data_IF_938264211299
#
_entry.id   IF_938264211299
#
_cell.length_a   1.000
_cell.length_b   1.000
_cell.length_c   1.000
_cell.angle_alpha   90.00
_cell.angle_beta   90.00
_cell.angle_gamma   90.00
#
_symmetry.space_group_name_H-M   'P 1'
#
loop_
_entity.id
_entity.type
_entity.pdbx_description
1 polymer ?
#
# COMPACT_ATOMS: atom_id res chain seq x y z
N UNK A 1 -41.91 -4.50 -60.64
CA UNK A 1 -43.78 -4.52 -60.06
C UNK A 1 -44.51 -4.81 -59.34
N UNK A 2 -45.18 -3.66 -58.69
CA UNK A 2 -46.12 -3.64 -58.14
C UNK A 2 -46.53 -4.85 -57.43
N UNK A 3 -46.94 -5.35 -55.88
CA UNK A 3 -46.60 -4.26 -54.51
C UNK A 3 -46.89 -4.68 -53.42
N UNK A 4 -46.98 -4.18 -52.68
CA UNK A 4 -47.55 -3.46 -51.15
C UNK A 4 -47.02 -2.45 -50.58
N UNK A 5 -46.89 -1.73 -49.20
CA UNK A 5 -47.82 -1.05 -48.74
C UNK A 5 -48.35 -2.32 -47.47
N UNK A 6 -48.68 -2.22 -46.35
CA UNK A 6 -48.73 -0.64 -45.10
C UNK A 6 -48.17 -0.88 -44.08
N UNK A 7 -48.46 -0.40 -42.47
CA UNK A 7 -48.57 0.85 -42.66
C UNK A 7 -47.74 1.85 -41.71
N UNK A 8 -48.74 2.90 -40.73
CA UNK A 8 -48.11 3.94 -40.06
C UNK A 8 -48.27 3.31 -38.23
N UNK A 9 -47.76 3.69 -37.31
CA UNK A 9 -47.89 4.22 -35.95
C UNK A 9 -46.93 5.27 -35.61
N UNK A 10 -47.58 6.19 -35.53
CA UNK A 10 -46.65 7.42 -34.37
C UNK A 10 -47.54 7.43 -33.62
N UNK A 11 -46.85 8.01 -32.47
CA UNK A 11 -47.52 8.41 -31.05
C UNK A 11 -46.71 9.37 -30.82
N UNK A 12 -46.80 10.70 -30.18
CA UNK A 12 -46.42 11.64 -30.06
C UNK A 12 -47.23 11.82 -28.54
N UNK A 13 -46.07 11.78 -27.41
CA UNK A 13 -45.90 11.89 -26.39
C UNK A 13 -44.86 13.16 -25.40
N UNK A 14 -45.20 14.35 -24.77
CA UNK A 14 -45.26 15.19 -24.02
C UNK A 14 -43.38 15.47 -23.56
N UNK A 15 -42.13 16.28 -23.68
CA UNK A 15 -41.21 15.76 -23.47
C UNK A 15 -40.76 15.78 -21.68
N UNK A 16 -40.70 14.94 -21.50
CA UNK A 16 -40.05 14.63 -19.68
C UNK A 16 -38.25 15.44 -19.48
N UNK A 17 -38.59 15.99 -19.25
CA UNK A 17 -36.62 17.08 -18.87
C UNK A 17 -35.60 16.07 -18.81
N UNK A 18 -35.24 15.39 -19.89
CA UNK A 18 -33.72 14.83 -19.89
C UNK A 18 -33.05 16.16 -20.12
N UNK A 19 -32.50 16.43 -19.06
CA UNK A 19 -31.26 17.90 -18.36
C UNK A 19 -29.54 16.58 -18.89
N UNK A 20 -29.65 16.64 -20.31
CA UNK A 20 -28.64 16.16 -20.95
C UNK A 20 -27.16 17.16 -20.74
N UNK A 21 -26.74 17.14 -19.53
CA UNK A 21 -25.46 18.05 -19.33
C UNK A 21 -24.30 17.41 -20.34
N UNK A 22 -24.83 18.05 -21.61
CA UNK A 22 -23.02 18.42 -22.26
C UNK A 22 -22.12 19.08 -21.16
N UNK A 23 -21.46 18.53 -21.34
CA UNK A 23 -19.94 19.51 -20.73
C UNK A 23 -19.45 19.33 -22.38
N UNK A 24 -19.69 20.90 -22.53
CA UNK A 24 -18.28 21.07 -23.40
C UNK A 24 -16.87 20.96 -23.10
N UNK A 25 -16.30 20.49 -23.34
CA UNK A 25 -14.85 19.45 -22.94
C UNK A 25 -13.86 20.38 -23.89
N UNK A 26 -13.03 20.57 -23.32
CA UNK A 26 -11.35 21.67 -23.99
C UNK A 26 -10.40 20.06 -24.09
N UNK A 27 -9.96 20.85 -25.05
CA UNK A 27 -8.43 20.57 -24.99
C UNK A 27 -7.47 20.64 -23.77
N UNK A 28 -7.16 19.95 -22.88
CA UNK A 28 -6.15 19.79 -22.18
C UNK A 28 -5.24 20.63 -22.14
N UNK A 29 -4.89 21.54 -21.13
CA UNK A 29 -3.38 22.29 -21.42
C UNK A 29 -2.51 21.38 -21.79
N UNK A 30 -1.58 21.78 -23.16
CA UNK A 30 -0.32 20.61 -23.55
C UNK A 30 0.26 20.85 -22.74
N UNK A 31 0.45 20.86 -21.56
CA UNK A 31 2.06 20.80 -20.40
C UNK A 31 1.66 19.95 -19.05
N UNK A 32 0.44 19.92 -19.09
CA UNK A 32 0.07 19.13 -17.63
C UNK A 32 -0.04 17.47 -18.05
N UNK A 33 0.85 16.82 -18.07
CA UNK A 33 0.68 15.15 -17.69
C UNK A 33 0.49 14.59 -16.29
N UNK A 34 -0.87 14.14 -16.23
CA UNK A 34 -1.48 13.07 -15.07
C UNK A 34 -0.60 12.20 -14.86
N UNK A 35 0.66 11.56 -15.65
CA UNK A 35 0.87 10.55 -15.08
C UNK A 35 2.32 10.58 -14.25
N UNK A 36 3.02 11.72 -14.76
CA UNK A 36 4.24 12.26 -13.81
C UNK A 36 3.74 12.49 -12.46
N UNK A 37 4.90 12.10 -11.73
CA UNK A 37 5.05 12.10 -10.36
C UNK A 37 4.75 13.45 -9.65
N UNK A 38 3.74 14.16 -9.11
CA UNK A 38 3.79 15.60 -8.56
C UNK A 38 4.75 15.82 -7.86
N UNK A 39 5.45 15.02 -7.23
CA UNK A 39 6.74 15.28 -6.61
C UNK A 39 8.43 14.30 -6.79
N UNK A 40 8.93 15.23 -7.16
CA UNK A 40 10.30 14.17 -7.48
C UNK A 40 10.46 12.63 -6.70
N UNK A 41 10.73 11.60 -6.80
CA UNK A 41 11.34 10.25 -6.54
C UNK A 41 12.08 9.74 -6.41
N UNK A 42 13.61 10.66 -6.69
CA UNK A 42 14.68 10.29 -6.07
C UNK A 42 15.44 10.90 -5.07
N UNK A 43 14.53 12.34 -4.37
CA UNK A 43 14.41 12.79 -3.05
C UNK A 43 14.01 12.06 -2.13
N UNK A 44 14.55 11.69 -1.10
CA UNK A 44 13.35 11.08 0.21
C UNK A 44 12.31 12.13 0.47
N UNK A 45 12.22 13.63 0.50
CA UNK A 45 11.59 14.29 0.82
C UNK A 45 10.09 14.10 -0.21
N UNK A 46 10.61 14.24 -1.81
CA UNK A 46 9.67 14.03 -2.69
C UNK A 46 8.59 12.82 -2.53
N UNK A 47 9.56 11.61 -2.70
CA UNK A 47 8.71 10.36 -2.11
C UNK A 47 7.90 10.44 -0.78
N UNK A 48 8.34 10.87 0.77
CA UNK A 48 7.71 11.43 1.65
C UNK A 48 6.18 12.26 1.13
N UNK A 49 6.33 13.33 0.50
CA UNK A 49 5.44 14.09 0.40
C UNK A 49 4.30 13.35 -0.54
N UNK A 50 4.61 12.29 -2.00
CA UNK A 50 3.79 11.08 -2.35
C UNK A 50 3.33 10.40 -1.46
N UNK A 51 3.92 9.34 -0.59
CA UNK A 51 3.20 8.83 0.48
C UNK A 51 2.45 9.62 1.29
N UNK A 52 2.78 10.39 1.78
CA UNK A 52 1.16 11.31 2.40
C UNK A 52 0.36 11.47 2.07
N UNK A 53 0.26 12.17 0.17
CA UNK A 53 -0.59 11.91 -0.45
C UNK A 53 -1.53 11.31 -0.87
N UNK A 54 -1.09 9.80 -0.91
CA UNK A 54 -1.79 8.64 -0.72
C UNK A 54 -2.33 7.67 0.05
N UNK A 55 -1.35 7.74 1.35
CA UNK A 55 -2.07 7.23 2.59
C UNK A 55 -2.40 8.53 3.48
N UNK A 56 -3.37 9.28 3.02
CA UNK A 56 -3.80 10.00 3.63
C UNK A 56 -5.45 9.25 4.05
N UNK A 57 -5.68 9.60 5.63
CA UNK A 57 -7.05 8.70 5.75
C UNK A 57 -7.93 9.65 5.47
N UNK A 58 -7.53 10.65 5.60
CA UNK A 58 -9.38 11.44 5.22
C UNK A 58 -9.87 10.98 3.43
N UNK A 59 -9.26 10.15 2.73
CA UNK A 59 -9.39 9.87 1.60
C UNK A 59 -10.97 8.83 1.59
N UNK A 60 -10.54 8.04 3.02
CA UNK A 60 -11.44 7.00 3.32
C UNK A 60 -12.65 7.57 3.60
N UNK A 61 -13.77 8.79 3.51
CA UNK A 61 -14.70 9.53 4.24
C UNK A 61 -15.02 9.87 2.64
N UNK A 62 -14.60 9.75 1.78
CA UNK A 62 -15.02 10.45 0.22
C UNK A 62 -15.93 9.36 -0.38
N UNK A 63 -17.24 10.73 -0.62
CA UNK A 63 -18.04 9.68 -1.22
C UNK A 63 -17.99 8.81 -2.29
N UNK A 64 -18.39 7.59 -2.09
CA UNK A 64 -17.98 6.86 -4.22
C UNK A 64 -18.59 7.68 -5.49
N UNK A 65 -19.61 8.68 -5.02
CA UNK A 65 -19.65 9.62 -6.23
C UNK A 65 -18.95 10.81 -6.55
N UNK A 66 -17.95 11.09 -5.79
CA UNK A 66 -16.73 11.67 -5.92
C UNK A 66 -15.12 10.81 -6.25
N UNK A 67 -15.38 9.70 -5.72
CA UNK A 67 -14.36 8.85 -6.36
C UNK A 67 -14.76 8.83 -7.86
N UNK A 68 -15.82 8.27 -8.10
CA UNK A 68 -16.46 8.19 -9.37
C UNK A 68 -16.07 9.16 -10.20
N UNK A 69 -16.54 10.29 -10.16
CA UNK A 69 -16.09 11.98 -10.65
C UNK A 69 -14.58 12.33 -10.64
N UNK A 70 -13.87 11.96 -9.52
CA UNK A 70 -12.43 12.07 -9.79
C UNK A 70 -11.61 10.89 -11.21
N UNK A 71 -12.79 9.27 -11.09
CA UNK A 71 -11.82 8.60 -12.15
C UNK A 71 -12.09 9.22 -13.44
N UNK A 72 -13.51 9.72 -13.62
CA UNK A 72 -13.76 10.31 -14.79
C UNK A 72 -12.73 11.44 -15.61
N UNK A 73 -12.64 12.51 -14.14
CA UNK A 73 -11.76 13.66 -14.53
C UNK A 73 -10.49 13.27 -15.11
N UNK A 74 -9.83 12.29 -14.34
CA UNK A 74 -8.23 11.25 -14.50
C UNK A 74 -8.07 10.73 -15.84
N UNK A 75 -9.01 10.01 -15.99
CA UNK A 75 -9.62 9.42 -17.10
C UNK A 75 -9.88 9.83 -18.61
N UNK A 76 -10.75 11.58 -18.54
CA UNK A 76 -10.85 12.34 -19.82
C UNK A 76 -9.02 13.31 -19.74
N UNK A 77 -8.44 13.44 -18.67
CA UNK A 77 -7.26 14.05 -18.55
C UNK A 77 -6.15 13.37 -19.29
N UNK A 78 -6.60 12.01 -19.10
CA UNK A 78 -5.41 10.84 -19.93
C UNK A 78 -6.02 11.00 -21.69
N UNK A 79 -7.06 10.93 -22.16
CA UNK A 79 -7.53 11.02 -23.06
C UNK A 79 -7.62 12.37 -23.66
N UNK A 80 -6.66 13.42 -22.73
CA UNK A 80 -6.51 15.19 -23.43
C UNK A 80 -8.04 15.69 -23.58
N UNK A 81 -9.02 15.71 -22.81
CA UNK A 81 -10.28 16.28 -22.74
C UNK A 81 -10.55 16.35 -21.47
N UNK A 82 -10.63 17.61 -21.15
CA UNK A 82 -10.78 18.10 -19.65
C UNK A 82 -12.06 19.01 -19.98
N UNK A 83 -12.64 19.47 -19.14
CA UNK A 83 -13.95 20.32 -18.61
C UNK A 83 -12.82 21.55 -18.72
N UNK A 84 -13.72 22.72 -19.43
CA UNK A 84 -13.40 24.17 -19.60
C UNK A 84 -12.91 24.54 -18.08
N UNK A 85 -11.96 25.37 -17.92
CA UNK A 85 -12.13 25.77 -16.42
C UNK A 85 -11.37 25.37 -15.33
N UNK A 86 -11.20 24.01 -15.34
CA UNK A 86 -10.56 23.17 -14.99
C UNK A 86 -9.04 23.43 -14.16
N UNK A 87 -9.21 23.53 -12.98
CA UNK A 87 -7.44 24.15 -12.91
C UNK A 87 -6.72 22.47 -12.26
N UNK A 88 -5.83 22.87 -12.38
CA UNK A 88 -4.44 22.18 -12.62
C UNK A 88 -4.37 21.47 -11.02
N UNK A 89 -4.46 22.45 -9.72
CA UNK A 89 -4.98 21.47 -8.38
C UNK A 89 -6.40 20.85 -8.15
N UNK A 90 -7.41 20.88 -9.09
CA UNK A 90 -8.39 20.01 -9.21
C UNK A 90 -8.12 18.91 -10.01
N UNK A 91 -7.28 18.60 -10.81
CA UNK A 91 -6.72 17.86 -11.93
C UNK A 91 -5.86 17.06 -10.59
N UNK A 92 -4.89 17.46 -9.61
CA UNK A 92 -3.79 17.17 -8.89
C UNK A 92 -4.74 16.13 -7.38
N UNK A 93 -5.77 17.18 -7.10
CA UNK A 93 -6.84 16.47 -6.36
C UNK A 93 -7.88 15.40 -6.50
N UNK A 94 -8.26 15.35 -7.86
CA UNK A 94 -8.86 14.01 -8.62
C UNK A 94 -7.85 13.30 -8.86
N UNK A 95 -6.76 13.00 -9.18
CA UNK A 95 -5.24 12.17 -8.72
C UNK A 95 -4.99 11.70 -7.85
N UNK A 96 -4.88 12.15 -6.68
CA UNK A 96 -5.14 11.72 -5.36
C UNK A 96 -6.40 11.15 -4.80
N UNK A 97 -7.50 11.36 -5.49
CA UNK A 97 -8.63 10.48 -4.94
C UNK A 97 -8.14 9.37 -5.92
N UNK A 98 -8.33 9.22 -6.87
CA UNK A 98 -7.97 7.94 -8.04
C UNK A 98 -7.06 7.37 -7.51
N UNK A 99 -5.97 7.31 -7.33
CA UNK A 99 -4.72 6.50 -6.70
C UNK A 99 -4.73 6.39 -5.25
N UNK A 100 -5.59 7.15 -4.63
CA UNK A 100 -6.02 6.46 -3.29
C UNK A 100 -6.86 5.17 -3.45
N UNK A 101 -7.72 5.41 -4.32
CA UNK A 101 -9.22 4.56 -4.13
C UNK A 101 -9.31 3.49 -5.17
N UNK A 102 -8.40 3.83 -6.65
CA UNK A 102 -8.65 2.70 -7.82
C UNK A 102 -7.44 2.01 -7.97
N UNK A 103 -7.18 0.64 -8.67
CA UNK A 103 -6.22 0.14 -8.79
C UNK A 103 -5.35 0.45 -9.78
N UNK A 104 -4.02 0.68 -9.76
CA UNK A 104 -3.15 1.07 -11.15
C UNK A 104 -3.39 0.74 -12.22
N UNK A 105 -3.22 -0.61 -12.09
CA UNK A 105 -3.30 -1.21 -13.32
C UNK A 105 -4.84 -1.73 -13.93
N UNK A 106 -5.74 -1.79 -13.44
CA UNK A 106 -7.08 -2.52 -13.86
C UNK A 106 -8.20 -1.35 -13.86
N UNK A 107 -7.30 0.03 -12.96
CA UNK A 107 -8.49 1.00 -13.08
C UNK A 107 -9.77 0.23 -12.25
N UNK A 108 -10.09 -0.55 -11.72
CA UNK A 108 -11.29 -0.88 -11.03
C UNK A 108 -11.06 -0.03 -9.18
N UNK A 109 -12.61 -0.15 -8.90
CA UNK A 109 -12.43 0.38 -7.29
C UNK A 109 -12.06 -0.68 -6.16
N UNK A 110 -10.60 -0.16 -5.79
CA UNK A 110 -10.49 -0.79 -4.31
C UNK A 110 -11.19 -0.73 -3.09
N UNK A 111 -11.60 -2.39 -2.69
CA UNK A 111 -12.42 -2.79 -1.56
C UNK A 111 -11.38 -1.43 -0.29
N UNK A 112 -12.26 -1.48 0.60
CA UNK A 112 -12.36 0.40 1.73
C UNK A 112 -11.46 -0.26 2.25
N UNK A 113 -11.11 -1.67 3.07
CA UNK A 113 -10.45 -1.82 4.20
C UNK A 113 -9.19 -2.21 3.60
N UNK A 114 -8.62 -2.73 1.92
CA UNK A 114 -7.82 -2.62 1.64
C UNK A 114 -6.86 -1.55 0.81
N UNK A 115 -7.65 -0.06 0.98
CA UNK A 115 -6.78 1.10 0.13
C UNK A 115 -5.74 1.81 1.46
N UNK A 116 -4.77 1.65 0.59
CA UNK A 116 -3.36 2.54 1.57
C UNK A 116 -3.33 3.36 2.24
N UNK A 117 -4.79 3.98 2.46
CA UNK A 117 -5.40 5.25 3.17
C UNK A 117 -5.93 4.51 4.72
N UNK A 118 -7.18 3.51 4.07
CA UNK A 118 -7.75 3.29 5.24
C UNK A 118 -6.48 2.12 6.26
N UNK A 119 -5.32 1.72 5.31
CA UNK A 119 -3.67 1.36 6.69
C UNK A 119 -3.27 2.15 7.73
N UNK A 120 -3.45 3.04 7.82
CA UNK A 120 -3.39 4.11 9.50
C UNK A 120 -4.69 4.04 9.89
N UNK A 121 -6.07 3.87 9.45
CA UNK A 121 -6.97 3.47 10.72
C UNK A 121 -7.53 2.23 10.84
N UNK A 122 -7.33 1.30 10.16
CA UNK A 122 -6.98 -0.12 10.18
C UNK A 122 -5.70 -0.58 11.21
N UNK A 123 -4.42 0.03 11.07
CA UNK A 123 -3.84 -0.37 11.89
C UNK A 123 -3.40 -0.16 13.34
N UNK A 124 -3.81 0.90 13.34
CA UNK A 124 -4.26 2.04 14.34
C UNK A 124 -4.93 1.30 15.85
N UNK A 125 -6.31 0.58 14.70
CA UNK A 125 -7.27 -0.15 16.00
C UNK A 125 -6.46 -1.11 16.22
N UNK A 126 -5.99 -2.19 15.08
CA UNK A 126 -5.38 -3.33 15.13
C UNK A 126 -4.12 -3.27 16.34
N UNK A 127 -3.03 -2.51 16.44
CA UNK A 127 -1.90 -2.37 17.05
C UNK A 127 -2.54 -1.64 18.37
N UNK A 128 -3.59 -1.30 18.83
CA UNK A 128 -3.77 -0.54 20.15
C UNK A 128 -4.37 -1.59 20.92
N UNK A 129 -5.15 -2.28 20.00
CA UNK A 129 -5.53 -3.37 20.56
C UNK A 129 -4.86 -4.14 21.08
N UNK A 130 -3.28 -4.96 20.09
CA UNK A 130 -2.72 -5.59 20.40
C UNK A 130 -1.71 -5.46 21.64
N UNK A 131 -1.68 -3.98 22.17
CA UNK A 131 -0.81 -3.65 22.80
C UNK A 131 -1.44 -3.37 24.33
N UNK A 132 -2.89 -3.45 24.17
CA UNK A 132 -4.03 -3.41 25.11
C UNK A 132 -4.04 -4.75 25.92
N UNK A 133 -4.27 -5.69 25.12
CA UNK A 133 -4.89 -7.19 25.23
C UNK A 133 -3.83 -7.68 25.00
N UNK A 134 -2.49 -7.48 25.25
CA UNK A 134 -0.93 -8.49 25.41
C UNK A 134 -0.91 -9.79 25.99
N UNK A 135 -2.20 -9.26 27.45
CA UNK A 135 -1.52 -10.27 28.64
C UNK A 135 -2.19 -11.51 28.69
N UNK A 136 -3.14 -11.63 27.51
CA UNK A 136 -4.06 -13.35 27.41
C UNK A 136 -3.55 -14.05 26.63
N UNK A 137 -3.42 -15.08 26.24
CA UNK A 137 -2.79 -15.91 24.94
C UNK A 137 -3.90 -16.18 24.07
N UNK A 138 -5.56 -16.06 24.44
CA UNK A 138 -6.64 -16.36 23.42
C UNK A 138 -6.64 -14.64 23.11
N UNK A 139 -6.55 -13.72 23.43
CA UNK A 139 -6.49 -12.50 23.01
C UNK A 139 -5.20 -11.58 22.28
N UNK A 140 -4.38 -12.27 22.23
CA UNK A 140 -3.08 -12.49 21.35
C UNK A 140 -3.54 -12.68 20.17
N UNK A 141 -3.68 -14.69 20.17
CA UNK A 141 -4.02 -15.14 19.52
C UNK A 141 -4.91 -14.68 17.91
N UNK A 142 -5.90 -13.93 18.97
CA UNK A 142 -7.01 -13.28 18.17
C UNK A 142 -7.10 -12.49 17.51
N UNK A 143 -6.22 -11.26 18.35
CA UNK A 143 -5.41 -9.78 17.55
C UNK A 143 -4.61 -9.89 16.67
N UNK A 144 -3.51 -11.13 16.97
CA UNK A 144 -2.84 -11.28 15.67
C UNK A 144 -3.24 -12.10 14.59
N UNK A 145 -4.43 -12.99 14.64
CA UNK A 145 -5.02 -13.49 13.43
C UNK A 145 -5.64 -11.98 12.60
N UNK A 146 -6.06 -11.32 13.41
CA UNK A 146 -6.97 -10.27 12.62
C UNK A 146 -5.95 -9.50 12.22
N UNK A 147 -4.75 -8.85 12.37
CA UNK A 147 -3.44 -8.37 11.78
C UNK A 147 -3.24 -9.07 10.54
N UNK A 148 -2.85 -10.26 10.15
CA UNK A 148 -2.20 -11.27 9.37
C UNK A 148 -4.02 -11.23 8.58
N UNK A 149 -4.83 -11.37 8.92
CA UNK A 149 -5.95 -11.12 8.05
C UNK A 149 -6.19 -9.88 7.24
N UNK A 150 -5.78 -8.55 7.92
CA UNK A 150 -5.75 -7.47 7.58
C UNK A 150 -4.62 -7.32 6.36
N UNK A 151 -3.10 -7.46 6.95
CA UNK A 151 -2.08 -7.71 6.04
C UNK A 151 -2.92 -8.34 4.50
N UNK A 152 -3.01 -9.60 4.97
CA UNK A 152 -3.58 -10.51 3.59
C UNK A 152 -4.80 -9.76 2.38
N UNK A 153 -5.52 -9.08 3.03
CA UNK A 153 -6.42 -8.18 2.58
C UNK A 153 -5.94 -6.77 1.61
N UNK A 154 -4.64 -6.50 2.92
CA UNK A 154 -4.61 -5.36 2.08
C UNK A 154 -3.54 -5.63 0.56
N UNK A 155 -2.72 -7.14 1.14
CA UNK A 155 -1.86 -7.46 -0.07
C UNK A 155 -2.63 -8.52 -0.94
N UNK A 156 -3.71 -8.45 -1.08
CA UNK A 156 -4.76 -8.92 -2.10
C UNK A 156 -5.50 -7.64 -2.95
N UNK A 157 -5.96 -6.87 -2.25
CA UNK A 157 -6.28 -5.95 -2.73
C UNK A 157 -5.19 -4.74 -3.74
N UNK A 158 -3.95 -4.77 -3.27
CA UNK A 158 -2.70 -4.18 -4.13
C UNK A 158 -1.62 -5.03 -4.97
N UNK A 159 -2.02 -6.19 -4.70
CA UNK A 159 -1.33 -7.39 -6.04
C UNK A 159 -1.68 -6.22 -7.26
N UNK A 160 -0.24 -6.88 -8.02
CA UNK A 160 0.01 -6.23 -9.64
C UNK A 160 -0.46 -7.10 -10.12
N UNK A 161 -1.37 -6.13 -11.25
CA UNK A 161 -2.69 -7.27 -12.33
C UNK A 161 -2.56 -7.65 -13.48
N UNK A 162 -0.63 -7.32 -13.77
CA UNK A 162 0.33 -7.72 -14.82
C UNK A 162 0.58 -8.83 -14.59
N UNK A 163 0.92 -9.19 -13.34
CA UNK A 163 1.91 -10.41 -12.72
C UNK A 163 0.86 -10.87 -11.76
N UNK A 164 -0.24 -12.23 -12.41
CA UNK A 164 -1.27 -12.64 -11.74
C UNK A 164 -0.69 -13.74 -10.62
N UNK A 165 -0.33 -13.10 -9.28
CA UNK A 165 -0.43 -14.04 -7.93
C UNK A 165 -1.37 -14.63 -7.48
N UNK A 166 -0.94 -16.05 -7.50
CA UNK A 166 -2.71 -17.33 -7.65
C UNK A 166 -2.94 -17.47 -6.23
N UNK A 167 -4.40 -17.30 -5.69
CA UNK A 167 -5.33 -17.36 -5.00
C UNK A 167 -4.70 -18.66 -3.81
N UNK A 168 -3.53 -19.09 -3.97
CA UNK A 168 -2.95 -20.34 -3.73
C UNK A 168 -2.02 -19.84 -2.64
N UNK A 169 -1.07 -19.06 -3.60
CA UNK A 169 -0.01 -18.17 -3.23
C UNK A 169 -0.22 -17.11 -1.79
N UNK A 170 -1.54 -16.49 -2.19
CA UNK A 170 -2.09 -15.86 -1.21
C UNK A 170 -2.48 -16.49 0.02
N UNK A 171 -2.90 -17.43 -0.13
CA UNK A 171 -3.55 -18.30 1.21
C UNK A 171 -2.40 -18.96 1.81
N UNK A 172 -1.10 -19.95 1.09
CA UNK A 172 -0.03 -20.03 1.30
C UNK A 172 0.80 -19.13 2.30
N UNK A 173 0.69 -17.77 1.88
CA UNK A 173 1.79 -16.54 2.36
C UNK A 173 0.68 -15.97 3.57
N UNK A 174 -0.28 -16.31 4.01
CA UNK A 174 -1.79 -15.55 4.74
C UNK A 174 -1.70 -16.94 6.19
N UNK A 175 -1.38 -18.16 5.66
CA UNK A 175 -1.57 -19.29 6.84
C UNK A 175 -0.04 -19.53 7.16
N UNK A 176 1.12 -19.34 6.50
CA UNK A 176 2.45 -19.32 6.74
C UNK A 176 2.55 -18.16 7.86
N UNK A 177 2.53 -16.88 7.63
CA UNK A 177 2.84 -15.69 8.06
C UNK A 177 2.03 -15.88 9.81
N UNK A 178 0.77 -16.34 9.61
CA UNK A 178 -0.14 -16.03 10.65
C UNK A 178 0.42 -17.34 11.70
N UNK A 179 0.78 -18.76 11.41
CA UNK A 179 1.55 -19.88 12.02
C UNK A 179 2.56 -18.79 12.64
N UNK A 180 3.57 -18.17 11.73
CA UNK A 180 4.89 -17.16 12.52
C UNK A 180 4.20 -16.25 13.69
N UNK A 181 2.92 -15.57 13.20
CA UNK A 181 3.02 -14.54 14.14
C UNK A 181 2.25 -15.28 15.24
N UNK A 182 1.75 -16.23 15.15
CA UNK A 182 0.97 -17.14 16.62
C UNK A 182 2.06 -17.50 17.59
N UNK A 183 3.06 -18.51 16.71
CA UNK A 183 4.22 -19.08 17.31
C UNK A 183 4.87 -18.30 17.73
N UNK A 184 5.27 -17.28 17.72
CA UNK A 184 6.32 -15.85 18.13
C UNK A 184 5.85 -15.29 18.88
N UNK A 185 4.31 -15.10 18.68
CA UNK A 185 3.48 -14.53 20.13
C UNK A 185 3.27 -15.34 21.25
N UNK A 186 2.64 -16.79 21.16
CA UNK A 186 2.42 -17.02 21.87
C UNK A 186 3.68 -17.82 23.09
N UNK A 187 4.71 -18.08 21.84
CA UNK A 187 5.96 -18.61 22.51
C UNK A 187 6.62 -17.58 23.81
N UNK A 188 6.90 -16.81 22.93
CA UNK A 188 7.23 -15.06 23.66
C UNK A 188 6.67 -14.84 24.74
N UNK A 189 5.44 -15.10 24.61
CA UNK A 189 4.44 -14.49 26.31
C UNK A 189 4.18 -15.89 27.08
N UNK A 190 4.60 -17.11 26.81
CA UNK A 190 5.40 -18.07 27.70
C UNK A 190 6.09 -17.95 28.23
N UNK A 191 7.49 -17.38 27.48
CA UNK A 191 8.55 -17.05 28.53
C UNK A 191 8.80 -15.99 28.65
N UNK A 192 7.63 -14.43 29.06
CA UNK A 192 7.77 -13.49 29.55
C UNK A 192 6.46 -13.43 30.50
N UNK A 193 6.09 -14.49 30.73
CA UNK A 193 5.47 -14.81 32.35
C UNK A 193 6.95 -14.52 33.52
N UNK A 194 8.16 -14.19 33.72
CA UNK A 194 8.93 -14.17 34.45
C UNK A 194 9.97 -13.15 34.09
N UNK A 195 9.74 -12.59 33.06
CA UNK A 195 10.21 -11.17 32.33
C UNK A 195 9.34 -10.33 33.18
N UNK A 196 10.32 -8.81 33.08
CA UNK A 196 9.43 -7.59 33.64
C UNK A 196 8.65 -6.75 32.30
N UNK A 197 7.50 -6.34 32.68
CA UNK A 197 6.50 -6.42 32.24
C UNK A 197 6.44 -5.62 30.58
N UNK A 198 7.63 -4.89 31.05
CA UNK A 198 7.55 -3.85 29.28
C UNK A 198 7.91 -5.25 28.17
N UNK A 199 8.83 -6.37 28.65
CA UNK A 199 9.32 -7.23 27.94
C UNK A 199 8.05 -8.22 27.21
N UNK A 200 6.86 -8.34 27.68
CA UNK A 200 5.64 -8.75 27.38
C UNK A 200 5.00 -7.59 26.11
N UNK A 201 5.38 -6.04 26.72
CA UNK A 201 4.54 -5.38 25.92
C UNK A 201 5.08 -5.10 24.49
N UNK A 202 6.19 -5.77 24.36
CA UNK A 202 7.20 -5.79 22.91
C UNK A 202 7.18 -7.17 22.38
N UNK A 203 6.29 -8.22 22.68
CA UNK A 203 5.41 -9.39 21.93
C UNK A 203 4.71 -9.03 21.09
N UNK A 204 3.85 -8.57 20.66
CA UNK A 204 3.22 -7.81 20.03
C UNK A 204 4.26 -7.92 18.55
N UNK A 205 5.21 -6.73 19.16
CA UNK A 205 6.31 -6.23 18.07
C UNK A 205 7.15 -7.53 17.13
N UNK A 206 7.47 -8.39 18.37
CA UNK A 206 8.02 -9.38 17.66
C UNK A 206 7.44 -10.42 16.55
N UNK A 207 6.58 -10.60 17.02
CA UNK A 207 5.76 -10.92 16.24
C UNK A 207 5.07 -10.69 15.07
N UNK A 208 5.02 -9.56 14.90
CA UNK A 208 5.15 -8.74 13.62
C UNK A 208 5.92 -8.55 12.51
N UNK A 209 7.17 -8.52 13.40
CA UNK A 209 7.96 -8.39 12.77
C UNK A 209 8.18 -9.70 11.95
N UNK A 210 8.51 -10.64 12.63
CA UNK A 210 8.89 -12.20 12.15
C UNK A 210 7.70 -12.74 11.35
N UNK A 211 6.53 -12.57 11.19
CA UNK A 211 5.38 -12.60 10.38
C UNK A 211 5.56 -11.55 9.17
N UNK A 212 6.44 -10.77 9.18
CA UNK A 212 6.50 -9.61 8.08
C UNK A 212 7.89 -10.60 6.86
N UNK A 213 8.49 -10.67 8.33
CA UNK A 213 10.13 -11.40 7.62
C UNK A 213 9.68 -13.03 6.60
N UNK A 214 8.13 -13.48 7.05
CA UNK A 214 7.27 -14.41 5.86
C UNK A 214 6.63 -14.18 5.03
N UNK A 215 5.82 -13.61 5.36
CA UNK A 215 4.39 -12.73 4.85
C UNK A 215 5.31 -12.41 2.69
N UNK A 216 6.11 -11.35 3.46
CA UNK A 216 6.43 -10.48 1.98
C UNK A 216 7.01 -11.49 1.18
N UNK A 217 8.40 -12.44 1.17
CA UNK A 217 8.95 -13.37 0.25
C UNK A 217 8.03 -14.72 -0.05
N UNK A 218 6.98 -15.05 0.68
CA UNK A 218 6.48 -16.07 0.27
C UNK A 218 5.19 -14.88 -0.59
N UNK A 219 4.58 -14.05 -0.38
CA UNK A 219 3.72 -13.52 -0.97
C UNK A 219 4.63 -13.16 -2.73
N UNK A 220 5.71 -12.89 -2.85
CA UNK A 220 6.89 -12.42 -3.82
C UNK A 220 7.78 -13.60 -3.90
N UNK A 221 7.29 -14.97 -3.67
CA UNK A 221 7.68 -15.91 -3.93
C UNK A 221 8.09 -15.81 -5.71
N UNK A 222 7.90 -15.86 -6.39
CA UNK A 222 8.07 -15.90 -7.77
C UNK A 222 8.90 -14.90 -8.52
N UNK A 223 8.91 -13.68 -8.03
CA UNK A 223 10.17 -12.94 -8.22
C UNK A 223 11.33 -13.39 -7.95
N UNK A 224 11.99 -14.35 -6.53
CA UNK A 224 12.82 -15.32 -6.41
C UNK A 224 13.09 -16.11 -6.92
N UNK A 225 12.15 -17.30 -7.44
CA UNK A 225 12.66 -17.63 -8.52
C UNK A 225 12.47 -17.72 -9.65
N UNK A 226 11.86 -16.67 -10.27
CA UNK A 226 11.79 -16.12 -12.07
C UNK A 226 12.67 -14.86 -11.92
N UNK A 227 13.28 -14.19 -10.80
CA UNK A 227 13.69 -13.05 -11.10
C UNK A 227 12.58 -11.61 -11.41
N UNK A 228 13.07 -10.61 -11.50
CA UNK A 228 12.67 -9.63 -11.28
C UNK A 228 13.29 -8.34 -13.04
N UNK A 229 12.78 -8.12 -13.63
CA UNK A 229 13.07 -6.68 -14.76
C UNK A 229 14.21 -6.28 -14.41
N UNK A 230 15.40 -6.26 -14.53
CA UNK A 230 16.68 -4.72 -14.33
C UNK A 230 16.90 -4.29 -15.53
N UNK A 231 17.11 -2.94 -15.84
CA UNK A 231 16.83 -2.27 -16.63
C UNK A 231 18.16 -1.19 -16.76
N UNK A 232 18.81 -0.64 -18.23
CA UNK A 232 19.71 0.76 -17.87
C UNK A 232 18.92 1.95 -17.25
N UNK A 233 19.81 3.07 -17.75
CA UNK A 233 19.17 4.12 -16.88
C UNK A 233 18.09 5.18 -18.13
N UNK A 234 17.85 4.56 -19.70
CA UNK A 234 16.65 4.67 -20.37
C UNK A 234 15.82 4.41 -20.43
N UNK A 235 15.95 2.81 -19.36
CA UNK A 235 14.65 2.36 -19.53
C UNK A 235 14.18 1.43 -20.28
N UNK A 236 15.63 0.60 -21.30
CA UNK A 236 15.90 -0.48 -21.81
C UNK A 236 15.66 -2.10 -20.56
N UNK A 237 15.10 -3.05 -21.04
CA UNK A 237 15.31 -4.03 -20.27
C UNK A 237 16.54 -4.87 -20.52
N UNK A 238 17.41 -5.13 -19.64
CA UNK A 238 18.80 -5.74 -19.75
C UNK A 238 18.30 -7.73 -19.10
N UNK A 239 17.27 -7.79 -19.21
CA UNK A 239 17.05 -9.16 -18.43
C UNK A 239 16.29 -9.57 -16.87
N UNK A 240 16.56 -10.68 -16.50
CA UNK A 240 15.73 -10.83 -15.37
C UNK A 240 17.06 -11.54 -13.82
N UNK A 241 16.89 -10.65 -12.79
CA UNK A 241 17.64 -10.59 -11.65
C UNK A 241 16.80 -11.32 -10.89
N UNK A 242 17.39 -12.75 -10.02
CA UNK A 242 17.08 -12.90 -8.79
C UNK A 242 17.43 -12.14 -7.75
N UNK A 243 18.71 -11.84 -7.54
CA UNK A 243 19.02 -11.32 -6.55
C UNK A 243 18.60 -9.82 -6.65
N UNK A 244 18.52 -9.00 -7.83
CA UNK A 244 17.62 -7.27 -7.60
C UNK A 244 16.53 -8.18 -6.97
N UNK A 245 15.59 -9.06 -6.81
CA UNK A 245 14.42 -9.75 -6.11
C UNK A 245 14.47 -9.58 -5.21
N UNK A 246 15.62 -10.35 -4.32
CA UNK A 246 16.08 -10.63 -2.91
C UNK A 246 16.40 -9.22 -3.06
N UNK A 247 17.05 -8.56 -3.15
CA UNK A 247 17.40 -7.00 -2.26
C UNK A 247 16.08 -6.49 -2.14
N UNK A 248 15.05 -6.07 -3.45
CA UNK A 248 14.05 -5.51 -3.23
C UNK A 248 13.09 -5.67 -1.64
N UNK A 249 12.77 -7.20 -1.73
CA UNK A 249 11.97 -7.72 -0.84
C UNK A 249 12.15 -7.60 0.35
N UNK A 250 14.00 -7.80 0.60
CA UNK A 250 14.80 -7.34 2.00
C UNK A 250 14.38 -5.66 2.51
N UNK A 251 14.05 -5.15 0.83
CA UNK A 251 13.91 -3.23 1.63
C UNK A 251 13.04 -3.39 1.76
N UNK A 252 11.83 -4.24 1.51
CA UNK A 252 10.71 -3.59 1.96
C UNK A 252 10.05 -4.55 2.92
N UNK A 253 10.86 -5.52 3.52
CA UNK A 253 10.52 -6.23 4.91
C UNK A 253 11.39 -4.83 6.36
N UNK A 254 12.59 -4.91 5.66
CA UNK A 254 12.73 -3.47 6.28
C UNK A 254 12.14 -2.36 6.61
N UNK A 255 11.64 -1.74 5.25
CA UNK A 255 10.52 -0.71 5.50
C UNK A 255 9.00 -0.95 6.25
N UNK A 256 8.35 -2.51 6.00
CA UNK A 256 7.39 -2.83 7.10
C UNK A 256 7.81 -3.07 8.61
N UNK A 257 8.70 -3.26 8.84
CA UNK A 257 9.36 -3.55 10.50
C UNK A 257 9.50 -1.92 11.06
N UNK A 258 10.20 -1.53 10.18
CA UNK A 258 10.10 0.33 10.92
C UNK A 258 8.74 1.22 10.66
N UNK A 259 8.29 0.99 9.68
CA UNK A 259 6.64 1.11 9.93
C UNK A 259 6.09 0.62 11.74
N UNK A 260 6.07 -0.32 11.67
CA UNK A 260 5.57 -0.78 13.22
C UNK A 260 6.50 -0.53 14.19
N UNK A 261 7.68 -0.34 14.36
CA UNK A 261 8.80 0.16 15.28
C UNK A 261 8.72 1.08 16.44
N UNK A 262 8.07 2.18 16.08
CA UNK A 262 8.03 3.50 16.85
C UNK A 262 6.75 3.26 17.72
N UNK A 263 5.68 2.52 17.09
CA UNK A 263 4.32 2.81 17.58
C UNK A 263 4.31 1.66 18.54
N UNK A 264 4.78 0.26 18.09
CA UNK A 264 5.27 -0.68 19.05
C UNK A 264 5.98 -1.27 20.43
N UNK A 265 7.03 0.01 19.77
CA UNK A 265 8.18 0.07 20.77
C UNK A 265 8.18 1.21 21.82
N UNK A 266 7.70 1.78 21.29
CA UNK A 266 7.67 3.72 22.05
C UNK A 266 6.47 3.54 23.12
N UNK A 267 5.52 3.58 22.64
CA UNK A 267 4.19 3.55 23.47
C UNK A 267 3.86 2.50 24.60
N UNK A 268 4.73 1.64 24.57
CA UNK A 268 4.61 0.52 25.72
C UNK A 268 5.59 1.40 27.01
N UNK A 269 6.48 2.45 26.66
CA UNK A 269 7.17 2.80 27.43
C UNK A 269 6.41 4.07 27.95
N UNK A 270 5.84 5.06 26.96
CA UNK A 270 5.20 6.18 27.53
C UNK A 270 3.80 5.76 28.29
N UNK A 271 3.45 4.74 27.89
CA UNK A 271 2.04 3.99 28.94
C UNK A 271 2.35 3.59 30.19
N UNK A 272 3.57 2.82 30.50
CA UNK A 272 4.52 2.76 31.75
C UNK A 272 4.84 4.02 32.44
N UNK A 273 4.85 5.05 31.86
CA UNK A 273 5.36 6.35 32.77
C UNK A 273 3.66 6.90 32.87
N UNK A 274 2.85 7.10 32.10
CA UNK A 274 1.62 7.54 32.01
C UNK A 274 0.79 6.45 33.18
N UNK A 275 0.65 5.52 33.33
CA UNK A 275 0.18 4.60 33.91
C UNK A 275 0.36 4.80 35.72
N UNK A 276 1.45 6.06 36.09
CA UNK A 276 2.18 6.24 37.13
C UNK A 276 1.09 7.08 37.75
N UNK A 277 0.40 7.90 36.88
CA UNK A 277 -0.18 9.19 37.60
C UNK A 277 -1.43 8.60 38.34
N UNK A 278 -2.25 9.14 39.56
CA UNK A 278 -3.43 8.85 39.50
C UNK A 278 -4.80 9.16 38.81
N UNK A 279 -4.69 9.64 37.82
CA UNK A 279 -5.74 10.01 36.93
C UNK A 279 -5.81 8.61 35.73
N UNK A 280 -4.85 8.16 35.71
CA UNK A 280 -4.46 7.00 34.26
C UNK A 280 -4.99 5.48 35.32
N UNK A 281 -4.70 5.74 36.72
CA UNK A 281 -5.26 4.53 37.77
C UNK A 281 -6.78 3.99 37.46
N UNK A 282 -6.99 5.18 37.94
CA UNK A 282 -8.94 5.53 37.93
C UNK A 282 -9.66 5.30 36.62
N UNK A 283 -9.09 5.90 35.74
CA UNK A 283 -9.85 5.92 34.09
C UNK A 283 -9.49 4.48 33.34
N UNK A 284 -9.01 3.38 33.83
CA UNK A 284 -8.95 2.28 33.20
C UNK A 284 -9.48 1.95 31.52
N UNK A 285 -10.62 2.43 31.22
CA UNK A 285 -11.40 2.04 30.37
C UNK A 285 -10.81 3.23 29.17
N UNK A 286 -10.09 3.98 29.37
CA UNK A 286 -9.67 4.99 28.11
C UNK A 286 -7.99 4.52 28.11
N UNK A 287 -7.34 3.51 28.71
CA UNK A 287 -6.68 3.10 28.03
C UNK A 287 -6.87 2.38 26.69
N UNK A 288 -7.75 2.00 26.05
CA UNK A 288 -7.47 1.24 24.65
C UNK A 288 -8.06 2.42 23.61
N UNK A 289 -8.34 3.54 24.09
CA UNK A 289 -8.65 4.24 23.01
C UNK A 289 -7.43 5.26 23.57
N UNK A 290 -6.91 5.20 23.72
CA UNK A 290 -5.48 6.19 24.13
C UNK A 290 -4.76 5.55 23.22
N UNK A 291 -4.45 4.36 23.97
CA UNK A 291 -3.21 3.35 22.73
C UNK A 291 -3.69 3.62 21.11
N UNK A 292 -4.71 3.19 20.88
CA UNK A 292 -5.30 3.63 19.70
C UNK A 292 -4.67 4.57 18.70
N UNK A 293 -4.90 5.91 19.98
CA UNK A 293 -4.74 7.39 19.50
C UNK A 293 -3.58 7.51 19.37
N UNK A 294 -2.54 7.05 20.14
CA UNK A 294 -0.92 7.12 20.19
C UNK A 294 -0.40 6.09 18.84
N UNK A 295 -1.06 5.28 18.86
CA UNK A 295 -0.53 4.64 17.20
C UNK A 295 -0.78 4.98 16.20
N UNK A 296 -1.79 5.57 16.31
CA UNK A 296 -2.80 6.83 15.11
C UNK A 296 -1.25 7.74 14.81
N UNK A 297 -1.20 8.75 15.91
CA UNK A 297 -0.40 9.27 15.80
C UNK A 297 0.94 8.71 15.24
N UNK A 298 1.78 7.83 15.63
CA UNK A 298 3.05 7.38 15.15
C UNK A 298 2.66 6.93 13.31
N UNK A 299 1.58 6.10 13.07
CA UNK A 299 1.49 5.42 12.16
C UNK A 299 1.35 6.75 10.82
N UNK A 300 0.65 8.18 10.95
CA UNK A 300 0.13 8.64 10.15
C UNK A 300 1.38 9.09 9.88
N UNK A 301 2.84 9.26 10.22
CA UNK A 301 4.09 9.62 10.03
C UNK A 301 4.88 8.58 9.31
N UNK A 302 5.13 7.87 10.40
CA UNK A 302 5.52 6.12 10.08
C UNK A 302 5.34 5.46 8.75
N UNK A 303 3.94 5.45 8.01
CA UNK A 303 3.32 4.69 7.26
C UNK A 303 4.44 5.30 6.14
N UNK A 304 4.41 6.62 6.01
CA UNK A 304 4.37 7.29 4.63
C UNK A 304 6.05 7.52 4.80
N UNK A 305 6.93 7.62 6.02
CA UNK A 305 8.16 7.49 5.84
C UNK A 305 8.85 6.34 6.15
N UNK A 306 8.04 5.03 6.15
CA UNK A 306 8.88 3.62 5.69
C UNK A 306 8.54 3.31 4.27
N UNK A 307 7.47 3.82 3.62
CA UNK A 307 7.57 3.32 2.14
C UNK A 307 8.25 4.26 1.71
N UNK A 308 8.83 5.38 2.12
CA UNK A 308 9.51 6.86 1.39
C UNK A 308 11.32 6.45 1.59
N UNK A 309 11.62 5.39 2.57
CA UNK A 309 12.72 4.86 3.17
C UNK A 309 13.87 4.65 1.98
N UNK A 310 13.23 3.64 1.15
CA UNK A 310 14.04 3.21 -0.01
C UNK A 310 12.86 3.66 -1.31
N UNK A 311 13.96 4.22 -2.40
CA UNK A 311 13.41 4.24 -3.74
C UNK A 311 12.27 3.55 -4.38
N UNK A 312 10.94 3.55 -4.85
CA UNK A 312 10.70 2.99 -5.87
C UNK A 312 12.07 2.12 -6.97
N UNK A 313 12.40 2.65 -7.44
CA UNK A 313 13.53 2.65 -8.39
C UNK A 313 14.92 2.67 -7.93
N UNK A 314 15.16 1.18 -7.66
CA UNK A 314 16.73 1.25 -6.96
C UNK A 314 17.71 0.65 -7.77
N UNK A 315 18.82 1.56 -7.61
CA UNK A 315 20.19 0.52 -8.34
C UNK A 315 20.97 0.06 -7.49
N UNK A 316 21.62 -0.99 -8.32
CA UNK A 316 22.59 -2.02 -8.39
C UNK A 316 23.74 -1.94 -9.35
N UNK A 317 25.03 -2.51 -8.55
CA UNK A 317 26.06 -2.30 -9.66
C UNK A 317 26.10 -3.65 -10.26
N UNK A 318 26.60 -3.46 -11.75
CA UNK A 318 26.24 -4.64 -12.36
C UNK A 318 27.25 -5.97 -11.81
N UNK A 319 28.61 -5.47 -10.91
CA UNK A 319 29.06 -6.76 -10.23
C UNK A 319 28.47 -7.40 -9.38
N UNK A 320 26.97 -7.07 -8.99
CA UNK A 320 26.76 -7.54 -7.70
C UNK A 320 25.19 -8.65 -8.44
N UNK A 321 24.96 -8.61 -9.76
CA UNK A 321 24.24 -9.65 -10.20
C UNK A 321 24.79 -11.12 -10.55
N UNK A 322 24.07 -12.11 -10.77
CA UNK A 322 24.40 -13.59 -11.52
C UNK A 322 25.33 -13.54 -12.31
N UNK A 323 26.15 -13.77 -11.88
CA UNK A 323 27.60 -14.36 -13.11
C UNK A 323 26.98 -14.27 -14.47
N UNK A 324 25.96 -15.43 -14.96
CA UNK A 324 25.86 -15.48 -16.11
C UNK A 324 24.36 -13.98 -17.37
N UNK A 325 24.13 -13.35 -16.26
CA UNK A 325 23.29 -12.23 -16.60
C UNK A 325 24.04 -11.27 -16.65
N UNK A 326 25.12 -11.08 -15.88
CA UNK A 326 26.14 -9.52 -16.07
C UNK A 326 27.11 -10.46 -16.72
N UNK A 327 27.52 -11.46 -17.36
CA UNK A 327 27.89 -11.84 -19.04
C UNK A 327 27.50 -11.57 -19.98
N UNK A 328 26.06 -12.00 -19.82
CA UNK A 328 24.86 -11.22 -20.87
C UNK A 328 24.91 -9.95 -21.13
N UNK A 329 24.89 -8.80 -20.36
CA UNK A 329 24.70 -7.76 -20.80
C UNK A 329 26.46 -7.22 -21.04
N UNK A 330 27.54 -7.35 -20.37
CA UNK A 330 28.89 -6.79 -20.75
C UNK A 330 29.07 -7.67 -22.19
N UNK A 331 28.69 -9.13 -22.78
CA UNK A 331 28.44 -8.96 -24.44
C UNK A 331 27.85 -8.51 -25.30
N UNK A 332 26.71 -7.78 -24.79
CA UNK A 332 26.05 -7.00 -25.30
C UNK A 332 25.85 -5.49 -25.57
N UNK A 333 26.41 -4.93 -24.26
CA UNK A 333 26.63 -3.37 -24.25
C UNK A 333 28.06 -3.23 -23.94
N UNK A 334 29.04 -3.81 -23.36
CA UNK A 334 30.17 -3.93 -23.22
C UNK A 334 30.22 -3.35 -21.28
N UNK A 335 31.63 -2.57 -20.85
CA UNK A 335 31.42 -2.34 -19.60
C UNK A 335 30.87 -1.32 -19.30
N UNK A 336 30.12 -0.59 -20.67
CA UNK A 336 29.39 0.44 -20.64
C UNK A 336 28.29 0.69 -19.74
N UNK A 337 28.06 -0.23 -18.71
CA UNK A 337 26.78 0.02 -17.79
C UNK A 337 27.24 -0.63 -16.52
N UNK A 338 27.86 0.54 -15.57
CA UNK A 338 28.06 -0.18 -14.55
C UNK A 338 27.08 -0.53 -12.97
N UNK A 339 25.98 0.00 -13.45
CA UNK A 339 24.41 -0.41 -12.85
C UNK A 339 23.73 -0.04 -13.49
N UNK A 340 22.66 -0.82 -12.64
CA UNK A 340 21.51 -1.27 -13.11
C UNK A 340 19.84 -1.08 -12.34
N UNK A 341 19.07 -0.82 -12.82
CA UNK A 341 17.60 -0.25 -12.12
C UNK A 341 16.67 -1.47 -12.21
N UNK A 342 16.11 -1.48 -10.96
CA UNK A 342 15.26 -2.45 -10.91
C UNK A 342 13.65 -1.68 -9.95
N UNK A 343 12.64 -2.82 -9.89
CA UNK A 343 11.46 -1.44 -9.13
C UNK A 343 11.38 -2.61 -8.13
N UNK A 344 11.82 -1.99 -6.60
CA UNK A 344 11.23 -2.57 -5.49
C UNK A 344 9.85 -3.04 -5.19
N UNK A 345 8.66 -2.03 -5.78
CA UNK A 345 7.66 -2.51 -5.35
C UNK A 345 7.31 -2.20 -3.89
N UNK A 346 6.11 -2.18 -3.06
CA UNK A 346 5.41 -1.41 -1.77
C UNK A 346 5.01 -2.15 -1.04
#
# INVERSE_FOLDING_TARGET
MVCRTQSLAVSRSSPGTALTLRLTMAPASASFDIDTPRWDQTTFVGRLKHFFNITDPRTVLVSEQELDRAKVLVQGCRAGVVPPGTSQEQLLYAKKLYDSAFHPDSGEKMNLIGRMSFQVPGGMAITGFMLQFYRTVPAVVFWQWVNQSFNALVNYTNRNAACPISLTQIGVAYVTATSTALATAVGLNLYTKRAPPLVARWVPFAAVAAANCVNIPMMRQQELINGIAVTDENNNELGLSKRAAAKGITQVVISRIAMAAPGMIILPIIMEQLEKFPFMKRIRVLHAPLQVTLVGGFLLFMVPAACALFPQRCCMALSSLEPELRAHIVATHGDKVPYVYFNKGL
#
